data_IF_020048637597
#
_entry.id   IF_020048637597
#
_cell.length_a   1.000
_cell.length_b   1.000
_cell.length_c   1.000
_cell.angle_alpha   90.00
_cell.angle_beta   90.00
_cell.angle_gamma   90.00
#
_symmetry.space_group_name_H-M   'P 1'
#
loop_
_entity.id
_entity.type
_entity.pdbx_description
1 polymer ?
#
# COMPACT_ATOMS: atom_id res chain seq x y z
N UNK A 1 -43.38 10.42 -21.87
CA UNK A 1 -42.30 9.52 -20.97
C UNK A 1 -40.93 9.86 -21.24
N UNK A 2 -40.16 10.62 -20.78
CA UNK A 2 -38.83 10.90 -20.98
C UNK A 2 -37.73 10.68 -19.75
N UNK A 3 -37.39 9.33 -19.49
CA UNK A 3 -36.50 9.30 -18.73
C UNK A 3 -35.22 10.03 -18.72
N UNK A 4 -34.69 10.52 -18.28
CA UNK A 4 -33.50 11.28 -18.44
C UNK A 4 -31.85 10.12 -17.70
N UNK A 5 -31.81 9.28 -18.23
CA UNK A 5 -31.10 8.55 -17.66
C UNK A 5 -29.08 9.30 -17.85
N UNK A 6 -29.50 10.87 -17.61
CA UNK A 6 -27.74 10.57 -17.97
C UNK A 6 -27.15 11.82 -16.21
N UNK A 7 -27.61 11.60 -15.64
CA UNK A 7 -27.23 11.78 -14.28
C UNK A 7 -25.66 11.39 -13.95
N UNK A 8 -25.81 9.82 -13.08
CA UNK A 8 -25.48 8.82 -12.86
C UNK A 8 -23.76 8.88 -12.94
N UNK A 9 -23.25 8.92 -14.23
CA UNK A 9 -22.34 8.61 -15.00
C UNK A 9 -21.86 9.57 -15.49
N UNK A 10 -21.92 10.78 -15.14
CA UNK A 10 -21.30 12.14 -15.26
C UNK A 10 -20.90 12.58 -13.71
N UNK A 11 -21.78 12.40 -12.54
CA UNK A 11 -21.48 12.66 -11.39
C UNK A 11 -20.11 11.52 -10.72
N UNK A 12 -20.77 9.81 -11.59
CA UNK A 12 -19.05 9.39 -10.79
C UNK A 12 -18.34 10.15 -11.06
N UNK A 13 -17.64 10.38 -12.73
CA UNK A 13 -16.93 11.02 -13.19
C UNK A 13 -15.64 12.48 -12.28
N UNK A 14 -16.80 13.12 -11.97
CA UNK A 14 -16.77 13.93 -11.16
C UNK A 14 -15.84 14.07 -10.06
N UNK A 15 -16.76 13.21 -9.16
CA UNK A 15 -16.11 12.59 -8.15
C UNK A 15 -14.83 11.87 -8.06
N UNK A 16 -14.37 11.24 -8.70
CA UNK A 16 -13.37 10.05 -9.40
C UNK A 16 -12.05 11.02 -9.56
N UNK A 17 -12.39 12.10 -10.67
CA UNK A 17 -11.41 13.52 -10.83
C UNK A 17 -10.70 13.72 -9.38
N UNK A 18 -11.88 14.23 -8.39
CA UNK A 18 -11.87 15.04 -7.13
C UNK A 18 -10.57 14.59 -6.70
N UNK A 19 -10.69 13.05 -6.10
CA UNK A 19 -9.98 11.78 -5.44
C UNK A 19 -8.77 11.92 -6.40
N UNK A 20 -8.59 11.79 -7.81
CA UNK A 20 -7.43 11.75 -8.27
C UNK A 20 -6.93 13.27 -8.24
N UNK A 21 -7.31 14.13 -8.56
CA UNK A 21 -6.29 15.37 -8.65
C UNK A 21 -6.28 15.47 -6.86
N UNK A 22 -6.79 15.42 -5.90
CA UNK A 22 -6.49 14.94 -4.27
C UNK A 22 -5.24 13.97 -3.89
N UNK A 23 -5.28 13.19 -4.73
CA UNK A 23 -4.13 11.90 -4.10
C UNK A 23 -3.05 12.81 -5.19
N UNK A 24 -2.63 12.97 -6.24
CA UNK A 24 -1.79 13.99 -7.05
C UNK A 24 -1.56 15.15 -5.96
N UNK A 25 -2.07 15.95 -5.65
CA UNK A 25 -1.26 17.17 -4.67
C UNK A 25 -1.29 16.96 -3.40
N UNK A 26 -1.79 15.79 -2.66
CA UNK A 26 -1.02 14.68 -1.71
C UNK A 26 0.47 14.34 -1.65
N UNK A 27 0.51 13.49 -3.38
CA UNK A 27 2.07 13.44 -3.71
C UNK A 27 3.23 14.14 -4.12
N UNK A 28 2.56 15.21 -4.50
CA UNK A 28 3.35 16.35 -5.11
C UNK A 28 3.70 17.49 -4.21
N UNK A 29 3.02 17.70 -3.31
CA UNK A 29 3.31 18.72 -1.98
C UNK A 29 2.54 18.30 -1.05
N UNK A 30 2.48 17.35 -0.68
CA UNK A 30 1.87 16.89 1.01
C UNK A 30 0.40 16.99 1.03
N UNK A 31 -0.06 16.52 2.06
CA UNK A 31 -1.66 15.92 2.38
C UNK A 31 -1.76 18.16 2.27
N UNK A 32 -0.82 18.89 3.50
CA UNK A 32 -1.78 20.43 3.81
C UNK A 32 -1.88 21.32 2.13
N UNK A 33 -1.38 20.84 1.30
CA UNK A 33 -2.13 21.34 0.04
C UNK A 33 -3.28 21.20 -0.56
N UNK A 34 -3.66 20.04 -0.22
CA UNK A 34 -4.88 19.80 -0.41
C UNK A 34 -5.85 20.08 -0.08
N UNK A 35 -6.31 21.43 -0.58
CA UNK A 35 -7.34 22.14 -0.02
C UNK A 35 -8.86 22.09 -0.78
N UNK A 36 -9.98 22.32 -0.41
CA UNK A 36 -10.85 22.17 -1.07
C UNK A 36 -10.96 22.99 -2.85
N UNK A 37 -10.30 24.01 -2.85
CA UNK A 37 -10.02 24.96 -3.65
C UNK A 37 -9.25 24.41 -4.64
N UNK A 38 -8.22 24.05 -3.98
CA UNK A 38 -6.51 23.44 -4.99
C UNK A 38 -7.49 22.23 -5.27
N UNK A 39 -8.18 21.33 -5.20
CA UNK A 39 -8.58 20.07 -5.49
C UNK A 39 -9.32 20.61 -6.46
N UNK A 40 -10.46 21.34 -6.77
CA UNK A 40 -11.48 21.70 -7.45
C UNK A 40 -10.85 21.67 -8.80
N UNK A 41 -9.64 23.23 -8.55
CA UNK A 41 -8.88 23.82 -9.38
C UNK A 41 -8.05 22.61 -10.20
N UNK A 42 -7.36 21.74 -9.79
CA UNK A 42 -6.54 21.17 -10.19
C UNK A 42 -7.57 19.90 -11.16
N UNK A 43 -8.68 19.27 -10.52
CA UNK A 43 -9.49 18.48 -11.22
C UNK A 43 -10.52 19.62 -12.27
N UNK A 44 -10.49 20.59 -12.28
CA UNK A 44 -11.28 21.55 -13.36
C UNK A 44 -12.31 21.40 -13.56
N UNK A 45 -12.91 21.49 -12.42
CA UNK A 45 -14.50 21.29 -11.42
C UNK A 45 -14.55 22.44 -10.51
N UNK A 46 -15.96 22.74 -10.58
CA UNK A 46 -16.75 23.48 -10.01
C UNK A 46 -16.19 24.00 -8.18
N UNK A 47 -15.46 24.14 -7.67
CA UNK A 47 -15.68 24.43 -6.43
C UNK A 47 -17.09 23.92 -5.45
N UNK A 48 -17.62 23.88 -5.70
CA UNK A 48 -19.02 23.81 -5.02
C UNK A 48 -19.19 22.39 -5.20
N UNK A 49 -18.34 21.59 -6.10
CA UNK A 49 -18.58 19.79 -6.31
C UNK A 49 -17.80 19.26 -5.24
N UNK A 50 -16.37 20.18 -4.66
CA UNK A 50 -16.14 19.37 -3.92
C UNK A 50 -17.00 18.88 -2.37
N UNK A 51 -17.48 20.12 -1.81
CA UNK A 51 -18.68 19.55 -0.53
C UNK A 51 -19.91 19.15 -1.25
N UNK A 52 -20.37 19.35 -2.28
CA UNK A 52 -21.44 18.48 -2.99
C UNK A 52 -21.04 16.80 -2.44
N UNK A 53 -19.88 16.65 -3.14
CA UNK A 53 -19.30 15.15 -3.22
C UNK A 53 -18.86 14.45 -1.48
N UNK A 54 -18.23 15.62 -1.06
CA UNK A 54 -17.44 15.27 0.24
C UNK A 54 -17.82 16.42 1.50
N UNK A 55 -18.71 16.21 2.02
CA UNK A 55 -19.42 16.95 2.96
C UNK A 55 -18.02 17.62 3.57
N UNK A 56 -17.05 17.14 3.85
CA UNK A 56 -15.70 17.38 4.63
C UNK A 56 -14.32 17.39 3.99
N UNK A 57 -13.18 17.80 4.13
CA UNK A 57 -12.25 17.22 3.15
C UNK A 57 -11.68 15.96 4.30
N UNK A 58 -11.90 15.61 4.94
CA UNK A 58 -11.64 13.86 5.86
C UNK A 58 -12.13 13.31 4.96
N UNK A 59 -13.55 13.54 4.88
CA UNK A 59 -14.10 12.08 3.91
C UNK A 59 -13.29 12.26 2.39
N UNK A 60 -13.04 13.27 2.30
CA UNK A 60 -12.37 13.09 0.84
C UNK A 60 -10.68 12.76 0.77
N UNK A 61 -10.16 12.51 1.84
CA UNK A 61 -8.65 12.37 2.25
C UNK A 61 -9.13 10.48 2.69
N UNK A 62 -10.09 9.92 3.16
CA UNK A 62 -10.24 9.09 3.27
C UNK A 62 -10.96 8.17 2.10
N UNK A 63 -11.85 9.23 1.26
CA UNK A 63 -11.94 8.12 0.11
C UNK A 63 -10.19 8.27 -1.20
N UNK A 64 -9.49 9.43 -0.72
CA UNK A 64 -7.96 9.02 -1.28
C UNK A 64 -7.63 7.53 -0.88
N UNK A 65 -7.64 7.64 0.10
CA UNK A 65 -6.89 6.16 1.48
C UNK A 65 -7.43 5.12 0.91
N UNK A 66 -8.87 4.82 0.55
CA UNK A 66 -9.41 3.30 0.42
C UNK A 66 -9.31 3.32 -1.06
N UNK A 67 -9.16 4.51 -2.09
CA UNK A 67 -9.15 4.11 -3.60
C UNK A 67 -7.47 3.34 -3.25
N UNK A 68 -6.46 4.33 -2.85
CA UNK A 68 -5.29 3.51 -2.78
C UNK A 68 -5.05 2.12 -2.03
N UNK A 69 -5.43 2.11 -0.89
CA UNK A 69 -5.44 1.08 -0.21
C UNK A 69 -6.11 -0.55 -0.60
N UNK A 70 -7.17 -0.32 -1.85
CA UNK A 70 -8.09 -1.47 -2.32
C UNK A 70 -6.83 -1.72 -3.94
N UNK A 71 -6.37 -0.88 -4.33
CA UNK A 71 -5.37 -0.70 -5.62
C UNK A 71 -3.57 -1.22 -5.04
N UNK A 72 -3.16 -1.41 -3.69
CA UNK A 72 -2.56 -1.81 -3.10
C UNK A 72 -2.91 -3.61 -2.49
N UNK A 73 -3.93 -3.41 -2.09
CA UNK A 73 -4.26 -4.79 -1.68
C UNK A 73 -4.62 -5.70 -3.05
N UNK A 74 -4.91 -5.01 -4.29
CA UNK A 74 -4.66 -6.08 -5.47
C UNK A 74 -3.41 -5.87 -5.93
N UNK A 75 -2.56 -5.23 -6.19
CA UNK A 75 -1.45 -5.46 -6.26
C UNK A 75 -0.34 -6.79 -5.70
N UNK A 76 -0.65 -6.96 -4.11
CA UNK A 76 -0.28 -7.98 -3.03
C UNK A 76 -1.06 -9.16 -3.54
N UNK A 77 -2.27 -9.15 -3.40
CA UNK A 77 -2.73 -10.56 -4.09
C UNK A 77 -2.50 -11.24 -5.36
N UNK A 78 -2.02 -10.13 -6.38
CA UNK A 78 -1.26 -10.27 -7.78
C UNK A 78 0.12 -11.12 -7.10
N UNK A 79 0.39 -10.16 -6.07
CA UNK A 79 1.99 -10.61 -6.22
C UNK A 79 2.14 -11.93 -5.12
N UNK A 80 1.77 -11.93 -4.20
CA UNK A 80 1.22 -13.36 -3.55
C UNK A 80 0.77 -15.12 -4.92
N UNK A 81 0.15 -14.21 -5.79
CA UNK A 81 -0.37 -15.22 -6.82
C UNK A 81 0.72 -15.72 -8.07
N UNK A 82 2.24 -15.44 -7.68
CA UNK A 82 2.89 -15.15 -8.94
C UNK A 82 3.73 -16.60 -8.57
N UNK A 83 4.86 -17.01 -9.40
CA UNK A 83 5.93 -17.73 -9.31
C UNK A 83 6.83 -17.26 -8.04
N UNK A 84 6.99 -16.17 -7.72
CA UNK A 84 7.95 -15.81 -6.93
C UNK A 84 7.14 -14.56 -5.94
N UNK A 85 6.52 -15.44 -5.17
CA UNK A 85 5.14 -14.86 -4.10
C UNK A 85 6.22 -13.81 -3.44
N UNK A 86 6.99 -14.19 -2.50
CA UNK A 86 7.84 -12.90 -1.58
C UNK A 86 8.54 -12.06 -2.68
N UNK A 87 8.94 -12.60 -3.48
CA UNK A 87 9.67 -11.54 -4.06
C UNK A 87 8.79 -10.38 -4.92
N UNK A 88 8.35 -10.49 -5.29
CA UNK A 88 6.82 -9.95 -6.07
C UNK A 88 6.37 -9.18 -5.10
N UNK A 89 6.22 -9.70 -3.17
CA UNK A 89 5.50 -9.03 -2.26
C UNK A 89 6.59 -7.52 -1.65
N UNK A 90 7.83 -8.05 -1.68
CA UNK A 90 9.15 -7.03 -1.49
C UNK A 90 9.09 -5.49 -2.76
N UNK A 91 8.56 -6.70 -4.13
CA UNK A 91 8.51 -5.31 -4.56
C UNK A 91 7.60 -4.58 -4.49
N UNK A 92 6.60 -4.84 -4.19
CA UNK A 92 5.17 -3.78 -3.62
C UNK A 92 5.56 -3.39 -2.17
N UNK A 93 6.25 -3.70 -1.74
CA UNK A 93 6.50 -2.48 -0.28
C UNK A 93 7.98 -1.12 -0.87
N UNK A 94 8.97 -2.10 -1.65
CA UNK A 94 10.11 -1.08 -1.81
C UNK A 94 9.59 0.12 -3.39
N UNK A 95 7.75 -0.54 -4.19
CA UNK A 95 7.53 0.69 -4.57
C UNK A 95 7.22 2.23 -3.83
N UNK A 96 8.10 3.16 -4.67
CA UNK A 96 7.89 4.16 -4.23
C UNK A 96 6.50 5.38 -4.28
N UNK A 97 5.97 4.81 -5.15
CA UNK A 97 4.63 5.19 -4.84
C UNK A 97 3.93 5.35 -3.70
N UNK A 98 3.79 4.01 -3.70
CA UNK A 98 2.23 3.41 -2.78
C UNK A 98 2.55 4.23 -1.68
N UNK A 99 4.25 3.88 -0.98
CA UNK A 99 4.78 4.07 -0.05
C UNK A 99 4.78 5.88 0.18
N UNK A 100 4.90 6.31 -0.56
CA UNK A 100 4.92 8.04 -0.29
C UNK A 100 3.41 8.48 -0.25
N UNK A 101 2.61 7.95 -0.91
CA UNK A 101 1.31 8.41 -0.29
C UNK A 101 0.77 7.90 1.15
N UNK A 102 1.41 6.36 1.38
CA UNK A 102 1.45 6.17 2.74
C UNK A 102 1.98 6.81 3.58
N UNK A 103 2.74 7.57 3.64
CA UNK A 103 3.44 8.37 4.46
C UNK A 103 3.03 9.77 4.84
N UNK A 104 2.31 10.28 3.79
CA UNK A 104 1.39 11.40 3.93
C UNK A 104 0.22 10.86 4.64
N UNK A 105 -0.94 9.90 4.89
CA UNK A 105 -1.40 9.41 5.66
C UNK A 105 -1.61 9.13 6.64
N UNK A 106 -0.08 8.77 7.04
CA UNK A 106 0.44 8.71 8.29
C UNK A 106 0.68 9.88 9.38
N UNK A 107 1.32 10.85 8.46
CA UNK A 107 1.22 12.57 8.89
C UNK A 107 -0.43 12.68 9.26
N UNK A 108 -1.25 12.60 8.26
CA UNK A 108 -2.20 13.35 8.20
C UNK A 108 -3.25 12.55 9.48
N UNK A 109 -2.77 11.24 10.16
CA UNK A 109 -3.04 10.27 10.91
C UNK A 109 -2.89 10.73 12.59
N UNK A 110 -1.91 11.35 12.69
CA UNK A 110 -1.16 12.09 13.57
C UNK A 110 -2.30 13.14 14.21
N UNK A 111 -3.29 13.73 13.65
CA UNK A 111 -3.70 14.81 14.11
C UNK A 111 -5.12 14.40 13.94
N UNK A 112 -5.50 13.05 13.04
CA UNK A 112 -7.11 12.86 12.70
C UNK A 112 -7.51 11.52 13.45
N UNK A 113 -8.22 11.24 14.02
CA UNK A 113 -8.82 10.42 15.06
C UNK A 113 -9.35 9.22 14.07
N UNK A 114 -10.14 9.74 12.83
CA UNK A 114 -11.32 8.49 12.12
C UNK A 114 -10.24 8.13 10.99
N UNK A 115 -8.99 9.18 10.46
CA UNK A 115 -8.61 8.85 9.55
C UNK A 115 -7.23 7.32 10.14
N UNK A 116 -7.07 7.65 11.67
CA UNK A 116 -6.43 6.90 12.09
C UNK A 116 -7.15 5.78 12.45
N UNK A 117 -8.18 5.73 12.64
CA UNK A 117 -9.20 4.43 12.81
C UNK A 117 -8.95 3.96 11.44
N UNK A 118 -9.42 4.19 10.57
CA UNK A 118 -9.54 3.69 9.27
C UNK A 118 -7.43 3.13 8.98
N UNK A 119 -7.22 3.82 9.26
CA UNK A 119 -5.77 3.46 8.49
C UNK A 119 -5.07 2.11 9.14
N UNK A 120 -5.53 2.13 10.69
CA UNK A 120 -5.39 1.08 11.29
C UNK A 120 -5.93 -0.33 10.92
N UNK A 121 -7.27 -0.01 11.21
CA UNK A 121 -7.90 -1.08 10.29
C UNK A 121 -7.75 -1.85 9.11
N UNK A 122 -7.31 -1.05 8.14
CA UNK A 122 -6.76 -0.98 6.68
C UNK A 122 -5.27 -2.20 6.46
N UNK A 123 -4.80 -1.32 7.54
CA UNK A 123 -3.19 -2.37 8.21
C UNK A 123 -3.47 -3.23 8.89
N UNK A 124 -4.16 -4.03 9.68
CA UNK A 124 -4.39 -5.38 10.63
C UNK A 124 -5.23 -6.11 9.13
N UNK A 125 -6.23 -6.13 9.04
CA UNK A 125 -6.92 -6.77 7.55
C UNK A 125 -5.90 -7.19 6.82
N UNK A 126 -4.83 -6.11 6.03
CA UNK A 126 -3.35 -6.36 5.16
C UNK A 126 -2.95 -7.21 6.08
N UNK A 127 -2.26 -7.30 7.73
CA UNK A 127 -1.71 -7.94 7.98
C UNK A 127 -2.00 -9.24 8.32
N UNK A 128 -2.77 -9.36 8.34
CA UNK A 128 -3.97 -10.71 8.85
C UNK A 128 -3.64 -12.18 6.56
N UNK A 129 -3.57 -10.89 5.76
CA UNK A 129 -3.42 -11.77 4.83
C UNK A 129 -2.08 -11.76 4.55
N UNK A 130 -0.84 -11.24 4.71
CA UNK A 130 0.38 -11.48 4.89
C UNK A 130 0.47 -13.04 5.49
N UNK A 131 0.21 -12.97 6.74
CA UNK A 131 0.85 -13.74 7.34
C UNK A 131 0.01 -15.17 7.64
N UNK A 132 -1.41 -14.87 6.75
CA UNK A 132 -1.47 -16.34 6.00
C UNK A 132 -0.71 -17.05 4.92
N UNK A 133 -0.58 -15.65 3.80
CA UNK A 133 0.71 -16.14 3.06
C UNK A 133 1.88 -17.07 3.05
N UNK A 134 2.37 -15.77 4.54
CA UNK A 134 3.38 -16.51 4.94
C UNK A 134 3.63 -17.43 5.23
N UNK A 135 2.44 -17.83 6.23
CA UNK A 135 2.24 -19.32 7.06
C UNK A 135 1.95 -20.53 5.55
N UNK A 136 1.62 -20.29 4.22
CA UNK A 136 1.96 -21.69 3.58
C UNK A 136 2.90 -21.29 3.31
N UNK A 137 3.98 -20.56 2.87
CA UNK A 137 5.45 -20.32 2.31
C UNK A 137 6.41 -21.42 3.60
N UNK A 138 5.80 -20.58 4.98
CA UNK A 138 6.78 -21.77 6.18
C UNK A 138 6.65 -22.93 5.98
N UNK A 139 5.41 -23.81 5.76
CA UNK A 139 5.13 -24.92 5.51
C UNK A 139 5.37 -25.55 4.48
N UNK A 140 5.23 -24.72 3.44
CA UNK A 140 5.78 -25.63 1.94
C UNK A 140 7.17 -26.02 2.03
N UNK A 141 8.31 -24.95 2.38
CA UNK A 141 9.32 -24.90 2.77
C UNK A 141 9.84 -25.80 4.04
N UNK A 142 9.14 -26.09 4.75
CA UNK A 142 9.56 -27.23 6.27
C UNK A 142 10.65 -25.70 7.08
N UNK A 143 9.61 -24.69 7.27
CA UNK A 143 10.77 -24.02 7.86
C UNK A 143 10.37 -24.41 9.79
N UNK A 144 11.10 -24.16 11.13
CA UNK A 144 10.52 -23.68 11.77
C UNK A 144 10.04 -22.90 12.17
N UNK A 145 8.50 -22.85 12.31
CA UNK A 145 8.04 -21.43 12.87
C UNK A 145 8.04 -20.99 14.05
N UNK A 146 8.71 -21.79 15.43
CA UNK A 146 9.41 -21.38 16.67
C UNK A 146 10.13 -19.94 15.85
N UNK A 147 10.95 -20.37 15.31
CA UNK A 147 12.37 -19.42 14.53
C UNK A 147 11.82 -18.55 13.86
N UNK A 148 10.93 -18.82 12.58
CA UNK A 148 10.78 -17.78 12.00
C UNK A 148 8.88 -17.69 11.99
N UNK A 149 8.59 -16.99 12.77
CA UNK A 149 6.97 -16.86 12.86
C UNK A 149 6.82 -15.88 11.87
N UNK A 150 5.73 -16.57 10.73
CA UNK A 150 5.17 -16.31 9.78
C UNK A 150 4.44 -14.25 9.76
N UNK A 151 4.11 -13.62 11.18
CA UNK A 151 3.56 -12.55 11.74
C UNK A 151 4.86 -11.62 12.11
N UNK A 152 5.99 -12.18 12.72
CA UNK A 152 7.23 -11.36 12.53
C UNK A 152 8.06 -10.62 11.14
N UNK A 153 8.06 -12.21 10.70
CA UNK A 153 8.57 -11.99 9.01
C UNK A 153 8.06 -10.76 8.41
N UNK A 154 6.48 -10.73 8.55
CA UNK A 154 5.77 -10.06 7.40
C UNK A 154 6.23 -8.69 7.91
N UNK A 155 5.84 -8.07 9.63
CA UNK A 155 6.48 -7.30 10.41
C UNK A 155 7.80 -6.61 9.93
N UNK A 156 9.03 -7.52 9.69
CA UNK A 156 10.12 -7.53 9.52
C UNK A 156 10.40 -7.04 8.20
N UNK A 157 10.03 -7.68 7.47
CA UNK A 157 10.15 -7.12 5.76
C UNK A 157 9.05 -6.02 5.53
N UNK A 158 8.01 -5.59 5.88
CA UNK A 158 7.61 -4.73 5.98
C UNK A 158 8.16 -3.24 6.93
N UNK A 159 8.83 -3.43 7.88
CA UNK A 159 9.68 -2.49 8.20
C UNK A 159 10.74 -1.85 7.50
N UNK A 160 11.42 -3.08 6.82
CA UNK A 160 12.81 -2.75 5.94
C UNK A 160 12.06 -1.57 4.78
N UNK A 161 11.30 -2.44 3.85
CA UNK A 161 10.82 -1.54 2.89
C UNK A 161 10.25 -0.01 3.01
N UNK A 162 10.00 -0.04 4.34
CA UNK A 162 9.16 1.45 4.48
C UNK A 162 10.20 2.66 4.56
N UNK A 163 11.00 2.04 5.44
CA UNK A 163 12.63 2.83 6.19
C UNK A 163 13.03 3.36 4.87
N UNK A 164 13.78 2.06 4.23
CA UNK A 164 14.34 2.32 2.64
C UNK A 164 13.62 3.67 1.98
N UNK A 165 12.05 3.70 1.63
CA UNK A 165 11.89 4.64 1.27
C UNK A 165 11.00 5.76 1.94
N UNK A 166 11.21 6.21 3.22
CA UNK A 166 11.21 6.92 4.20
C UNK A 166 12.52 7.74 3.70
N UNK A 167 13.80 7.52 3.83
CA UNK A 167 15.47 7.62 4.37
C UNK A 167 15.48 7.99 2.43
N UNK A 168 14.91 7.33 1.39
CA UNK A 168 15.07 8.19 0.42
C UNK A 168 14.34 9.02 -0.23
N UNK A 169 13.18 9.67 0.34
CA UNK A 169 12.47 10.63 0.28
C UNK A 169 13.60 11.77 1.63
N UNK A 170 14.35 11.81 2.43
CA UNK A 170 14.82 12.48 2.63
C UNK A 170 16.36 12.64 2.34
N UNK A 171 16.27 12.15 1.33
CA UNK A 171 18.02 12.04 0.20
C UNK A 171 18.61 11.40 1.35
N UNK A 172 18.77 9.78 2.23
CA UNK A 172 19.18 9.25 2.44
C UNK A 172 19.35 7.87 1.91
N UNK A 173 20.31 7.43 1.54
CA UNK A 173 20.38 6.44 0.56
C UNK A 173 21.71 5.45 1.54
N UNK A 174 22.19 5.62 2.31
CA UNK A 174 23.98 4.89 2.43
C UNK A 174 23.24 3.22 3.08
N UNK A 175 23.66 2.34 2.69
CA UNK A 175 23.28 1.19 3.22
C UNK A 175 21.82 0.31 2.75
N UNK A 176 21.44 1.46 1.58
CA UNK A 176 20.17 0.67 1.45
C UNK A 176 20.09 -0.15 0.44
N UNK A 177 21.14 -0.35 -0.52
CA UNK A 177 21.61 -1.48 -1.98
C UNK A 177 22.31 -2.73 -0.91
N UNK A 178 22.74 -2.68 0.20
CA UNK A 178 23.28 -3.58 0.91
C UNK A 178 21.98 -4.64 1.81
N UNK A 179 20.97 -3.49 2.28
CA UNK A 179 19.88 -3.82 3.23
C UNK A 179 19.03 -4.80 2.08
N UNK A 180 18.43 -3.93 0.49
CA UNK A 180 17.91 -4.43 -0.32
C UNK A 180 18.55 -5.96 -0.70
N UNK A 181 19.98 -6.21 -0.79
CA UNK A 181 20.76 -7.27 -1.26
C UNK A 181 20.54 -8.27 -0.21
N UNK A 182 20.75 -8.01 1.28
CA UNK A 182 20.22 -8.90 2.12
C UNK A 182 18.90 -9.74 2.19
N UNK A 183 17.85 -8.76 2.01
CA UNK A 183 16.60 -9.45 1.71
C UNK A 183 16.65 -10.01 0.99
N UNK A 184 16.63 -9.62 -0.18
CA UNK A 184 16.60 -10.50 -1.62
C UNK A 184 17.29 -12.15 -1.34
N UNK A 185 18.38 -11.65 -1.12
CA UNK A 185 19.29 -13.33 -0.61
C UNK A 185 18.08 -14.28 0.45
N UNK A 186 18.14 -13.43 1.56
CA UNK A 186 17.07 -14.64 2.50
C UNK A 186 15.89 -14.58 1.75
N UNK A 187 14.88 -13.94 0.76
CA UNK A 187 13.87 -14.41 -0.04
C UNK A 187 14.38 -15.61 -0.94
N UNK A 188 15.47 -15.88 -1.42
CA UNK A 188 15.60 -16.63 -2.79
C UNK A 188 15.99 -17.68 -1.58
N UNK A 189 16.34 -17.97 -0.39
CA UNK A 189 16.10 -19.56 0.29
C UNK A 189 14.84 -19.76 0.47
N UNK A 190 13.60 -18.93 0.57
CA UNK A 190 12.71 -19.11 0.68
C UNK A 190 11.89 -20.02 -0.84
N UNK A 191 12.34 -19.20 -2.23
CA UNK A 191 11.53 -19.72 -3.39
C UNK A 191 12.67 -20.24 -4.28
N UNK A 192 13.51 -20.38 -3.83
CA UNK A 192 14.15 -21.64 -4.49
C UNK A 192 13.64 -23.00 -4.50
N UNK A 193 13.58 -23.80 -5.56
CA UNK A 193 13.47 -25.03 -5.30
C UNK A 193 14.60 -25.61 -4.37
N UNK A 194 14.23 -26.17 -3.26
CA UNK A 194 15.48 -27.04 -2.17
C UNK A 194 15.61 -27.96 -3.06
N UNK A 195 16.90 -27.97 -3.01
CA UNK A 195 17.83 -29.10 -3.80
C UNK A 195 17.31 -30.60 -2.92
N UNK A 196 16.41 -31.36 -3.31
CA UNK A 196 15.91 -33.21 -2.95
C UNK A 196 17.35 -33.51 -2.20
N UNK A 197 17.72 -33.27 -1.20
CA UNK A 197 18.86 -33.96 -0.62
C UNK A 197 18.89 -35.48 -0.92
N UNK A 198 19.91 -36.10 -1.73
CA UNK A 198 19.48 -37.65 -1.73
C UNK A 198 19.13 -38.26 -0.40
N UNK A 199 18.02 -39.05 0.15
CA UNK A 199 18.48 -39.50 0.81
C UNK A 199 18.74 -40.82 0.58
N UNK A 200 20.56 -41.16 0.40
CA UNK A 200 20.85 -42.11 0.15
C UNK A 200 20.52 -43.12 1.32
N UNK A 201 20.19 -44.34 0.52
CA UNK A 201 20.34 -45.30 0.49
C UNK A 201 21.27 -46.42 1.71
N UNK A 202 21.46 -46.34 3.23
CA UNK A 202 22.19 -47.77 3.97
C UNK A 202 21.11 -48.34 4.32
#
# INVERSE_FOLDING_TARGET
>A
MTASQRPKARDSTARDMLVDATSQIMVEEGYAAATSRRVAAKAGVKPALVHYYFPTMDELYLAVFRRGAAVYLERQREAFASDQPLHAFWDTLTEAKDTRLLLEFMGLANHRKEIRAEIAAWSERWREMQITALNFIVREHDLDAAEFPAAGLAVVIAAIGRTLILEEGLGTSRGHDEAVALVRRFLDRFEMPTPKSRRGRS
#
